data_IF_853996922575
#
_entry.id   IF_853996922575
#
_cell.length_a   1.000
_cell.length_b   1.000
_cell.length_c   1.000
_cell.angle_alpha   90.00
_cell.angle_beta   90.00
_cell.angle_gamma   90.00
#
_symmetry.space_group_name_H-M   'P 1'
#
loop_
_entity.id
_entity.type
_entity.pdbx_description
1 polymer ?
#
# COMPACT_ATOMS: atom_id res chain seq x y z
N UNK A 1 2.85 -19.18 15.17
CA UNK A 1 3.40 -19.66 14.04
C UNK A 1 4.59 -19.89 14.08
N UNK A 2 5.94 -20.54 13.38
CA UNK A 2 7.07 -20.23 13.26
C UNK A 2 7.56 -18.70 12.67
N UNK A 3 8.77 -18.54 12.71
CA UNK A 3 9.45 -17.36 11.98
C UNK A 3 9.25 -17.39 10.97
N UNK A 4 9.90 -18.65 10.36
CA UNK A 4 9.82 -19.03 8.81
C UNK A 4 8.67 -18.71 8.82
N UNK A 5 7.12 -19.22 8.80
CA UNK A 5 5.85 -18.87 8.12
C UNK A 5 5.44 -17.68 8.31
N UNK A 6 5.81 -16.55 9.26
CA UNK A 6 5.53 -15.20 9.36
C UNK A 6 6.29 -14.60 7.95
N UNK A 7 7.95 -15.32 8.21
CA UNK A 7 8.50 -14.47 7.38
C UNK A 7 8.01 -14.44 5.63
N UNK A 8 7.99 -16.10 5.10
CA UNK A 8 7.04 -15.95 4.75
C UNK A 8 5.70 -15.75 3.79
N UNK A 9 4.82 -15.37 4.39
CA UNK A 9 3.67 -14.86 4.56
C UNK A 9 3.90 -13.48 4.25
N UNK A 10 4.87 -12.77 4.97
CA UNK A 10 5.00 -11.19 5.10
C UNK A 10 5.81 -10.93 3.82
N UNK A 11 6.70 -11.43 3.31
CA UNK A 11 7.46 -11.36 2.37
C UNK A 11 6.80 -11.72 1.02
N UNK A 12 6.23 -12.07 0.68
CA UNK A 12 6.17 -13.14 -0.84
C UNK A 12 4.78 -11.69 -1.17
N UNK A 13 3.35 -11.82 -0.02
CA UNK A 13 2.61 -10.53 -0.68
C UNK A 13 3.52 -9.02 -0.37
N UNK A 14 4.48 -8.96 0.53
CA UNK A 14 5.28 -7.55 0.19
C UNK A 14 5.73 -7.79 -1.15
N UNK A 15 6.57 -8.14 -1.56
CA UNK A 15 7.57 -8.17 -3.04
C UNK A 15 6.58 -8.09 -4.25
N UNK A 16 5.29 -9.09 -4.48
CA UNK A 16 4.54 -9.19 -5.48
C UNK A 16 3.52 -7.40 -5.45
N UNK A 17 3.19 -6.49 -4.10
CA UNK A 17 2.61 -5.59 -3.88
C UNK A 17 3.72 -4.50 -4.39
N UNK A 18 5.05 -4.36 -4.28
CA UNK A 18 6.04 -3.57 -4.42
C UNK A 18 6.05 -4.11 -5.99
N UNK A 19 6.74 -5.46 -6.70
CA UNK A 19 6.41 -5.27 -8.18
C UNK A 19 5.24 -4.41 -8.60
N UNK A 20 3.72 -4.25 -8.04
CA UNK A 20 2.77 -4.09 -8.97
C UNK A 20 3.01 -2.55 -8.96
N UNK A 21 3.00 -1.89 -7.80
CA UNK A 21 3.49 -0.65 -7.24
C UNK A 21 4.27 -0.47 -8.58
N UNK A 22 5.18 -1.05 -8.97
CA UNK A 22 6.34 -0.31 -9.25
C UNK A 22 5.84 -0.19 -10.77
N UNK A 23 5.34 -1.55 -11.85
CA UNK A 23 5.20 -1.87 -13.05
C UNK A 23 3.83 -1.82 -13.61
N UNK A 24 2.55 -1.67 -12.65
CA UNK A 24 0.99 -1.86 -12.95
C UNK A 24 0.46 -0.21 -12.89
N UNK A 25 1.19 0.06 -11.68
CA UNK A 25 1.09 1.69 -10.80
C UNK A 25 1.05 2.60 -11.97
N UNK A 26 0.35 2.99 -12.89
CA UNK A 26 0.87 4.08 -14.06
C UNK A 26 -0.11 5.14 -13.79
N UNK A 27 0.18 6.13 -14.13
CA UNK A 27 -0.38 7.55 -14.33
C UNK A 27 -2.09 7.69 -14.71
N UNK A 28 -1.97 6.66 -15.99
CA UNK A 28 -3.60 6.48 -16.21
C UNK A 28 -4.38 5.66 -15.32
N UNK A 29 -3.82 4.41 -14.62
CA UNK A 29 -4.67 3.51 -13.95
C UNK A 29 -4.49 4.45 -12.66
N UNK A 30 -4.12 5.26 -12.04
CA UNK A 30 -3.80 6.19 -10.70
C UNK A 30 -5.58 6.96 -11.05
N UNK A 31 -5.22 7.45 -12.37
CA UNK A 31 -6.81 8.53 -12.63
C UNK A 31 -8.03 8.24 -12.46
N UNK A 32 -7.88 6.47 -12.90
CA UNK A 32 -9.22 6.27 -13.44
C UNK A 32 -9.46 5.27 -11.76
N UNK A 33 -8.67 5.03 -10.96
CA UNK A 33 -8.80 4.50 -9.54
C UNK A 33 -9.41 5.79 -8.87
N UNK A 34 -8.77 6.98 -9.03
CA UNK A 34 -9.18 8.48 -8.40
C UNK A 34 -10.46 8.76 -8.34
N UNK A 35 -10.87 8.35 -9.77
CA UNK A 35 -12.18 9.38 -10.39
C UNK A 35 -13.31 7.92 -9.75
N UNK A 36 -12.94 6.58 -9.54
CA UNK A 36 -13.87 5.44 -9.10
C UNK A 36 -14.29 5.32 -7.54
N UNK A 37 -13.37 6.59 -6.90
CA UNK A 37 -13.09 6.72 -5.80
C UNK A 37 -13.98 7.99 -5.49
N UNK A 38 -14.19 9.01 -6.54
CA UNK A 38 -14.27 10.30 -6.14
C UNK A 38 -15.67 10.48 -5.00
N UNK A 39 -16.74 9.27 -4.88
CA UNK A 39 -17.67 9.45 -3.86
C UNK A 39 -16.82 9.58 -2.68
N UNK A 40 -16.23 8.86 -1.81
CA UNK A 40 -15.91 9.12 -0.93
C UNK A 40 -15.42 10.20 -0.76
N UNK A 41 -15.18 11.17 -1.32
CA UNK A 41 -14.99 12.46 -0.72
C UNK A 41 -16.01 13.61 -0.21
N UNK A 42 -17.49 12.84 -0.09
CA UNK A 42 -18.97 13.68 0.38
C UNK A 42 -19.29 12.85 1.80
N UNK A 43 -18.93 12.16 2.16
CA UNK A 43 -19.19 11.38 3.40
C UNK A 43 -18.75 11.81 4.22
N UNK A 44 -19.66 12.49 5.07
CA UNK A 44 -19.05 13.51 6.41
C UNK A 44 -19.50 13.16 7.13
N UNK A 45 -19.89 11.74 7.20
CA UNK A 45 -20.08 11.06 8.37
C UNK A 45 -19.16 9.29 8.84
N UNK A 46 -18.05 9.71 7.59
CA UNK A 46 -17.00 8.58 8.19
C UNK A 46 -16.32 8.61 9.34
N UNK A 47 -16.24 7.38 9.48
CA UNK A 47 -15.15 6.56 10.78
C UNK A 47 -13.99 6.91 10.50
N UNK A 48 -13.25 6.84 11.90
CA UNK A 48 -11.86 7.24 11.60
C UNK A 48 -10.74 6.37 10.90
N UNK A 49 -11.22 5.06 10.50
CA UNK A 49 -10.72 4.64 9.45
C UNK A 49 -10.94 5.10 7.82
N UNK A 50 -12.33 5.73 7.39
CA UNK A 50 -12.71 6.50 6.52
C UNK A 50 -12.12 7.45 6.35
N UNK A 51 -11.27 8.72 7.01
CA UNK A 51 -10.84 9.69 7.34
C UNK A 51 -9.78 9.68 6.73
N UNK A 52 -9.06 8.50 6.72
CA UNK A 52 -7.47 8.10 6.74
C UNK A 52 -8.55 7.76 4.85
N UNK A 53 -8.82 6.84 5.10
CA UNK A 53 -9.02 7.28 3.16
C UNK A 53 -9.61 8.46 2.82
N UNK A 54 -10.03 9.49 3.47
CA UNK A 54 -10.53 10.67 2.57
C UNK A 54 -9.23 11.58 2.74
N UNK A 55 -8.80 11.20 3.28
CA UNK A 55 -6.72 11.61 3.28
C UNK A 55 -6.19 11.49 2.36
N UNK A 56 -6.21 10.42 2.22
CA UNK A 56 -5.41 9.43 1.14
C UNK A 56 -5.74 9.65 0.08
N UNK A 57 -7.13 9.61 -0.55
CA UNK A 57 -7.64 10.10 -1.80
C UNK A 57 -7.64 11.44 -1.47
N UNK A 58 -7.55 12.04 -1.17
CA UNK A 58 -7.21 13.98 -1.31
C UNK A 58 -5.83 13.84 -1.85
N UNK A 59 -4.79 13.53 -1.35
CA UNK A 59 -3.10 13.13 -1.38
C UNK A 59 -2.85 12.56 -3.59
N UNK A 60 -4.01 11.33 -3.42
CA UNK A 60 -3.85 11.00 -4.46
C UNK A 60 -4.87 11.72 -5.90
N UNK A 61 -5.68 12.50 -5.71
CA UNK A 61 -6.39 13.18 -6.25
C UNK A 61 -5.52 14.59 -6.96
N UNK A 62 -4.38 15.02 -5.81
CA UNK A 62 -3.51 15.84 -6.09
C UNK A 62 -2.38 15.65 -7.08
N UNK A 63 -1.79 14.44 -6.47
CA UNK A 63 -0.51 13.79 -7.68
C UNK A 63 -0.18 12.44 -7.10
N UNK A 64 0.11 12.00 -8.63
CA UNK A 64 0.39 10.75 -8.78
C UNK A 64 1.90 10.72 -8.37
N UNK A 65 2.81 11.34 -8.50
CA UNK A 65 4.22 11.51 -7.72
C UNK A 65 4.15 11.23 -6.57
N UNK A 66 3.32 11.56 -5.83
CA UNK A 66 3.35 11.92 -4.59
C UNK A 66 2.59 10.27 -4.38
N UNK A 67 1.32 10.06 -4.53
CA UNK A 67 0.61 8.94 -3.94
C UNK A 67 1.86 7.45 -4.27
N UNK A 68 2.45 7.07 -5.58
CA UNK A 68 3.42 6.50 -5.99
C UNK A 68 4.49 6.07 -4.86
N UNK A 69 5.04 7.33 -4.81
CA UNK A 69 6.27 7.09 -3.63
C UNK A 69 5.56 6.76 -2.03
N UNK A 70 4.36 7.03 -1.34
CA UNK A 70 3.69 6.94 -0.37
C UNK A 70 3.47 5.22 -0.74
N UNK A 71 2.89 4.46 -1.68
CA UNK A 71 2.91 3.07 -1.87
C UNK A 71 4.06 2.55 -2.07
N UNK A 72 5.42 2.82 -3.13
CA UNK A 72 6.48 2.11 -2.65
C UNK A 72 7.07 2.19 -1.11
N UNK A 73 6.44 3.25 -0.46
CA UNK A 73 7.44 3.10 1.27
C UNK A 73 6.32 2.39 1.93
N UNK A 74 4.71 2.17 1.76
CA UNK A 74 4.04 1.64 2.54
C UNK A 74 4.22 -0.49 1.99
N UNK A 75 4.70 -0.26 0.83
CA UNK A 75 4.79 -1.85 0.35
C UNK A 75 6.06 -2.53 0.71
N UNK A 76 7.63 -1.47 1.11
CA UNK A 76 8.46 -1.88 2.02
C UNK A 76 8.14 -2.70 3.23
N UNK A 77 7.35 -2.33 3.67
CA UNK A 77 6.69 -2.41 5.31
C UNK A 77 6.66 -3.81 5.51
N UNK A 78 5.51 -4.62 4.79
CA UNK A 78 5.89 -6.00 4.84
C UNK A 78 7.22 -6.78 4.21
N UNK A 79 7.93 -6.33 3.17
CA UNK A 79 8.73 -6.51 3.07
C UNK A 79 10.34 -6.77 4.20
N UNK A 80 10.05 -5.43 5.20
CA UNK A 80 11.25 -5.78 5.76
C UNK A 80 10.78 -6.18 7.04
N UNK A 81 9.52 -6.69 7.55
CA UNK A 81 9.06 -7.65 8.22
C UNK A 81 9.45 -9.04 7.93
N UNK A 82 8.94 -9.09 6.72
CA UNK A 82 9.09 -10.88 6.34
C UNK A 82 10.52 -10.77 6.34
N UNK A 83 11.40 -9.96 5.78
CA UNK A 83 13.03 -10.25 5.65
C UNK A 83 13.29 -10.49 7.40
N UNK A 84 13.14 -9.59 7.76
CA UNK A 84 13.55 -9.75 9.45
C UNK A 84 13.05 -11.22 10.16
N UNK A 85 12.05 -11.56 10.21
CA UNK A 85 11.78 -12.72 10.26
C UNK A 85 12.01 -13.56 9.73
N UNK A 86 12.54 -13.92 8.66
CA UNK A 86 12.87 -14.73 8.09
C UNK A 86 15.13 -14.77 8.83
N UNK A 87 15.35 -13.68 8.86
CA UNK A 87 16.88 -13.53 9.02
C UNK A 87 16.59 -14.24 10.91
N UNK A 88 16.07 -13.88 11.80
CA UNK A 88 15.25 -14.31 13.12
C UNK A 88 15.52 -15.62 12.81
N UNK A 89 14.78 -16.52 12.05
CA UNK A 89 14.66 -18.14 11.80
C UNK A 89 16.40 -19.06 11.38
N UNK A 90 16.57 -18.11 10.93
CA UNK A 90 17.82 -18.74 9.64
C UNK A 90 19.35 -18.25 11.00
N UNK A 91 19.57 -17.45 12.14
CA UNK A 91 20.34 -17.03 12.85
C UNK A 91 20.33 -18.36 14.01
#
# INVERSE_FOLDING_TARGET
MDALVIGLLFLIPGIIFFIWVLLKYTEEEHWKEVKKWKWIRNDTYASWAEQDMILFHKIASKSYIITKIILILLSLIPVIIGVFALWVYFS
#
